data_IF_884188276149
#
_entry.id   IF_884188276149
#
_cell.length_a   1.000
_cell.length_b   1.000
_cell.length_c   1.000
_cell.angle_alpha   90.00
_cell.angle_beta   90.00
_cell.angle_gamma   90.00
#
_symmetry.space_group_name_H-M   'P 1'
#
loop_
_entity.id
_entity.type
_entity.pdbx_description
1 polymer ?
#
# COMPACT_ATOMS: atom_id res chain seq x y z
N UNK A 1 -4.40 15.74 12.64
CA UNK A 1 -5.67 15.75 11.23
C UNK A 1 -6.86 14.24 11.80
N UNK A 2 -7.71 14.59 11.84
CA UNK A 2 -8.67 13.65 12.22
C UNK A 2 -9.14 12.87 10.66
N UNK A 3 -9.51 11.77 10.53
CA UNK A 3 -9.90 10.67 9.45
C UNK A 3 -10.98 9.86 10.13
N UNK A 4 -12.11 9.93 9.70
CA UNK A 4 -13.29 9.24 9.86
C UNK A 4 -12.97 7.27 9.22
N UNK A 5 -13.09 6.72 10.39
CA UNK A 5 -12.63 5.01 10.17
C UNK A 5 -14.09 4.25 10.62
N UNK A 6 -14.16 3.07 9.70
CA UNK A 6 -14.70 1.88 10.34
C UNK A 6 -14.24 0.97 10.06
N UNK A 7 -14.64 0.45 11.49
CA UNK A 7 -13.58 -1.12 11.40
C UNK A 7 -14.64 -1.98 11.37
N UNK A 8 -14.68 -3.71 10.53
CA UNK A 8 -15.41 -4.41 10.62
C UNK A 8 -15.29 -5.76 10.81
N UNK A 9 -13.36 -5.77 11.11
CA UNK A 9 -12.93 -7.21 11.76
C UNK A 9 -13.07 -6.95 12.99
N UNK A 10 -12.25 -8.00 13.47
CA UNK A 10 -12.31 -8.44 14.99
C UNK A 10 -11.13 -8.08 15.96
N UNK A 11 -10.35 -7.05 15.33
CA UNK A 11 -9.17 -6.51 15.33
C UNK A 11 -8.86 -5.52 15.48
N UNK A 12 -7.90 -4.63 16.36
CA UNK A 12 -7.82 -3.42 16.84
C UNK A 12 -7.60 -2.53 15.64
N UNK A 13 -8.25 -1.23 15.69
CA UNK A 13 -7.52 0.17 14.48
C UNK A 13 -6.26 -0.40 14.02
N UNK A 14 -5.71 -0.06 12.82
CA UNK A 14 -4.72 0.29 12.86
C UNK A 14 -3.75 1.45 13.56
N UNK A 15 -2.47 0.97 14.14
CA UNK A 15 -2.14 2.13 15.08
C UNK A 15 -0.47 2.17 15.07
N UNK A 16 -0.08 3.56 14.64
CA UNK A 16 1.35 3.32 15.04
C UNK A 16 2.01 2.76 15.90
N UNK A 17 3.32 2.22 15.82
CA UNK A 17 4.00 0.98 16.71
C UNK A 17 4.68 1.79 17.55
N UNK A 18 5.55 3.02 16.66
CA UNK A 18 6.08 3.89 17.76
C UNK A 18 5.81 5.57 17.48
N UNK A 19 6.10 6.27 18.17
CA UNK A 19 5.92 7.36 17.89
C UNK A 19 6.21 8.58 16.76
N UNK A 20 7.10 7.93 16.01
CA UNK A 20 8.21 8.30 14.76
C UNK A 20 7.72 7.60 13.39
N UNK A 21 6.50 6.14 13.79
CA UNK A 21 6.32 5.32 12.89
C UNK A 21 5.62 6.48 11.80
N UNK A 22 6.34 6.14 10.78
CA UNK A 22 4.50 6.79 9.20
C UNK A 22 3.24 5.75 8.96
N UNK A 23 3.93 4.83 9.05
CA UNK A 23 2.75 3.39 9.11
C UNK A 23 2.05 2.87 10.03
N UNK A 24 0.98 2.69 9.55
CA UNK A 24 0.27 1.51 10.48
C UNK A 24 -0.10 0.20 9.91
N UNK A 25 -0.39 -0.57 10.60
CA UNK A 25 0.29 -2.00 9.93
C UNK A 25 -1.64 -2.77 9.79
N UNK A 26 -1.83 -3.46 8.63
CA UNK A 26 -3.12 -3.81 8.10
C UNK A 26 -2.86 -5.23 8.45
N UNK A 27 -3.92 -5.84 9.04
CA UNK A 27 -4.29 -7.25 9.04
C UNK A 27 -5.47 -7.79 8.66
N UNK A 28 -4.82 -9.26 8.01
CA UNK A 28 -5.61 -10.19 7.15
C UNK A 28 -7.45 -10.06 8.47
N UNK A 29 -7.95 -9.82 7.41
CA UNK A 29 -9.51 -10.01 7.95
C UNK A 29 -10.08 -11.03 7.13
N UNK A 30 -9.98 -12.52 7.65
CA UNK A 30 -10.32 -13.91 7.41
C UNK A 30 -10.88 -14.61 7.83
N UNK A 31 -11.62 -15.68 7.36
CA UNK A 31 -12.11 -16.89 8.08
C UNK A 31 -11.37 -17.85 8.08
N UNK A 32 -10.35 -17.90 7.31
CA UNK A 32 -9.95 -19.60 6.73
C UNK A 32 -8.39 -18.89 6.25
N UNK A 33 -7.41 -19.97 6.58
CA UNK A 33 -6.28 -19.71 6.39
C UNK A 33 -6.07 -19.46 4.73
N UNK A 34 -5.01 -18.61 3.71
CA UNK A 34 -5.18 -18.60 2.59
C UNK A 34 -3.63 -18.94 2.24
N UNK A 35 -3.36 -20.01 1.64
CA UNK A 35 -2.27 -20.84 1.05
C UNK A 35 -1.88 -20.02 -0.48
N UNK A 36 -0.60 -19.12 -0.23
CA UNK A 36 -0.25 -18.70 -1.40
C UNK A 36 1.04 -19.43 -2.04
N UNK A 37 0.71 -20.41 -3.11
CA UNK A 37 1.52 -20.77 -3.54
C UNK A 37 2.85 -19.76 -4.50
N UNK A 38 3.91 -20.41 -4.82
CA UNK A 38 4.81 -19.51 -6.09
C UNK A 38 4.31 -18.35 -7.04
N UNK A 39 4.49 -17.44 -7.01
CA UNK A 39 3.84 -16.67 -8.39
C UNK A 39 2.80 -16.22 -8.09
N UNK A 40 1.55 -17.09 -7.01
CA UNK A 40 0.08 -16.74 -6.80
C UNK A 40 -0.24 -14.88 -6.11
N UNK A 41 -1.27 -14.64 -6.20
CA UNK A 41 -1.64 -13.20 -5.66
C UNK A 41 -2.79 -13.66 -4.77
N UNK A 42 -3.51 -12.97 -4.08
CA UNK A 42 -4.68 -12.89 -3.28
C UNK A 42 -4.98 -11.60 -3.28
N UNK A 43 -6.32 -11.06 -2.94
CA UNK A 43 -7.04 -9.84 -2.67
C UNK A 43 -7.82 -10.36 -1.10
N UNK A 44 -6.70 -9.45 -0.18
CA UNK A 44 -7.01 -9.88 1.28
C UNK A 44 -7.72 -8.62 1.87
N UNK A 45 -8.95 -8.94 2.23
CA UNK A 45 -10.04 -8.40 3.35
C UNK A 45 -9.53 -7.96 4.22
N UNK A 46 -9.34 -6.57 5.06
CA UNK A 46 -8.90 -5.88 6.28
C UNK A 46 -9.88 -5.52 7.12
N UNK A 47 -10.98 -5.38 6.75
CA UNK A 47 -12.56 -4.87 7.66
C UNK A 47 -12.34 -3.47 7.48
N UNK A 48 -11.43 -2.76 7.00
CA UNK A 48 -11.28 -1.18 7.43
C UNK A 48 -11.82 -0.59 6.03
N UNK A 49 -12.25 0.48 6.43
CA UNK A 49 -13.02 1.97 5.69
C UNK A 49 -12.48 2.94 6.23
N UNK A 50 -12.36 3.75 5.27
CA UNK A 50 -11.91 5.24 5.64
C UNK A 50 -12.59 5.90 4.61
N UNK A 51 -12.68 7.35 5.13
CA UNK A 51 -12.88 9.09 4.56
C UNK A 51 -11.82 9.81 4.72
N UNK A 52 -10.96 9.83 3.45
CA UNK A 52 -10.07 11.08 3.85
C UNK A 52 -10.47 12.51 3.39
N UNK A 53 -10.05 13.40 3.99
CA UNK A 53 -10.41 15.09 3.42
C UNK A 53 -9.53 15.20 2.24
N UNK A 54 -10.52 15.79 1.54
CA UNK A 54 -9.67 16.26 0.01
C UNK A 54 -8.35 16.56 0.28
N UNK A 55 -7.59 16.25 -0.66
CA UNK A 55 -6.24 16.35 -1.42
C UNK A 55 -5.27 15.98 0.32
N UNK A 56 -5.75 14.54 0.21
CA UNK A 56 -4.96 13.51 0.80
C UNK A 56 -5.46 12.37 0.18
N UNK A 57 -4.18 11.49 0.00
CA UNK A 57 -4.56 9.79 -0.49
C UNK A 57 -4.11 8.57 1.12
N UNK A 58 -4.42 7.90 0.79
CA UNK A 58 -3.77 6.79 1.65
C UNK A 58 -3.31 5.86 0.89
N UNK A 59 -1.40 5.27 1.08
CA UNK A 59 -0.68 4.16 0.21
C UNK A 59 -0.81 2.95 1.05
N UNK A 60 -1.19 2.00 0.48
CA UNK A 60 -1.26 0.66 0.95
C UNK A 60 0.88 0.01 0.17
N UNK A 61 1.43 -0.27 1.70
CA UNK A 61 2.65 -0.24 1.13
C UNK A 61 3.20 -1.77 2.05
N UNK A 62 4.28 -2.73 1.31
CA UNK A 62 4.24 -4.04 1.86
C UNK A 62 5.13 -3.50 3.08
N UNK A 63 5.29 -4.83 3.92
CA UNK A 63 5.82 -4.67 5.29
C UNK A 63 7.28 -5.51 4.41
N UNK A 64 8.96 -4.47 4.98
CA UNK A 64 9.87 -4.87 4.98
C UNK A 64 10.17 -6.30 5.39
N UNK A 65 9.80 -6.66 6.40
CA UNK A 65 9.76 -8.10 6.94
C UNK A 65 9.44 -9.24 6.62
N UNK A 66 8.53 -9.26 6.02
CA UNK A 66 7.36 -9.98 4.79
C UNK A 66 8.17 -10.55 3.85
N UNK A 67 8.61 -8.51 3.09
CA UNK A 67 9.20 -8.98 1.86
C UNK A 67 10.42 -9.77 1.75
N UNK A 68 11.65 -9.44 2.88
CA UNK A 68 12.58 -9.70 2.92
C UNK A 68 13.31 -11.34 3.65
N UNK A 69 12.00 -11.82 4.42
CA UNK A 69 12.19 -12.81 5.13
C UNK A 69 11.17 -13.97 3.91
N UNK A 70 10.35 -13.82 3.16
CA UNK A 70 8.93 -14.49 2.99
C UNK A 70 8.99 -13.78 1.48
N UNK A 71 9.50 -13.14 0.82
CA UNK A 71 9.61 -12.96 -0.67
C UNK A 71 7.88 -12.43 -0.60
N UNK A 72 7.27 -11.90 0.12
CA UNK A 72 5.44 -11.48 -0.02
C UNK A 72 5.17 -10.06 0.34
N UNK A 73 4.84 -9.48 -0.68
CA UNK A 73 4.76 -8.38 -1.19
C UNK A 73 3.01 -7.76 -1.30
N UNK A 74 2.96 -6.41 -1.46
CA UNK A 74 2.06 -6.06 -2.46
C UNK A 74 2.22 -5.80 -3.56
N UNK A 75 1.25 -6.36 -4.03
CA UNK A 75 1.64 -6.59 -6.25
C UNK A 75 1.01 -4.95 -6.44
N UNK A 76 0.46 -4.27 -6.28
CA UNK A 76 0.59 -2.87 -6.91
C UNK A 76 1.25 -1.79 -5.96
N UNK A 77 1.91 -1.65 -4.98
CA UNK A 77 2.67 -1.01 -4.46
C UNK A 77 3.34 0.32 -5.16
N UNK A 78 2.99 1.11 -4.64
CA UNK A 78 2.32 1.77 -3.39
C UNK A 78 0.84 1.85 -3.63
N UNK A 79 -0.57 1.31 -3.33
CA UNK A 79 -1.63 0.95 -3.66
C UNK A 79 -2.06 2.51 -3.39
N UNK A 80 -2.92 3.01 -4.00
CA UNK A 80 -3.01 4.33 -3.77
C UNK A 80 -5.06 4.18 -3.44
N UNK A 81 -4.95 4.72 -2.62
CA UNK A 81 -6.51 4.84 -1.77
C UNK A 81 -6.97 6.29 -1.91
N UNK A 82 -7.74 6.54 -2.64
CA UNK A 82 -8.78 8.02 -3.35
C UNK A 82 -9.43 8.74 -2.01
N UNK A 83 -9.47 9.91 -1.70
CA UNK A 83 -9.97 10.49 -0.93
C UNK A 83 -11.55 10.27 -0.76
N UNK A 84 -12.15 10.15 -1.73
CA UNK A 84 -13.76 9.57 -2.43
C UNK A 84 -14.07 8.62 -2.17
N UNK A 85 -12.98 7.37 -1.93
CA UNK A 85 -13.05 6.04 -2.28
C UNK A 85 -13.49 5.43 -0.44
N UNK A 86 -14.70 5.33 -1.01
CA UNK A 86 -15.75 3.84 0.56
C UNK A 86 -15.71 2.73 0.95
N UNK A 87 -15.54 1.80 -0.02
CA UNK A 87 -14.93 0.70 0.03
C UNK A 87 -14.07 0.44 0.82
N UNK A 88 -13.90 -0.80 0.91
CA UNK A 88 -13.23 -1.63 2.40
C UNK A 88 -11.75 -1.17 1.48
N UNK A 89 -10.78 -0.98 2.43
CA UNK A 89 -9.82 -1.40 2.33
C UNK A 89 -8.78 -2.77 2.07
N UNK A 90 -8.51 -3.08 1.20
CA UNK A 90 -7.86 -4.32 0.18
C UNK A 90 -6.57 -4.26 0.28
N UNK A 91 -6.10 -5.91 0.34
CA UNK A 91 -4.71 -6.03 -0.08
C UNK A 91 -4.12 -6.68 -1.24
N UNK A 92 -3.92 -6.41 -2.24
CA UNK A 92 -3.52 -7.47 -2.77
C UNK A 92 -1.54 -7.97 -2.67
N UNK A 93 -1.69 -9.31 -1.78
CA UNK A 93 -0.75 -9.94 -1.79
C UNK A 93 -0.15 -10.24 -2.95
N UNK A 94 1.03 -10.56 -3.37
CA UNK A 94 1.73 -11.52 -4.34
C UNK A 94 2.77 -12.44 -3.31
N UNK A 95 3.18 -13.66 -3.74
CA UNK A 95 4.48 -14.58 -3.02
C UNK A 95 5.56 -14.78 -4.71
N UNK A 96 6.75 -13.59 -4.45
CA UNK A 96 7.71 -14.02 -5.12
C UNK A 96 8.72 -14.69 -4.46
N UNK A 97 8.10 -15.45 -3.61
CA UNK A 97 9.66 -16.68 -3.41
C UNK A 97 9.27 -18.32 -3.86
N UNK A 98 9.88 -19.12 -3.62
CA UNK A 98 10.20 -20.50 -4.03
C UNK A 98 8.77 -21.51 -3.10
N UNK A 99 8.64 -20.66 -1.82
CA UNK A 99 7.68 -21.71 -1.00
C UNK A 99 6.65 -21.26 -0.83
N UNK A 100 5.60 -22.10 -0.37
CA UNK A 100 4.10 -21.71 0.05
C UNK A 100 4.14 -20.83 0.99
N UNK A 101 3.31 -19.79 1.16
CA UNK A 101 2.86 -18.96 2.41
C UNK A 101 1.75 -18.91 2.66
N UNK A 102 1.64 -19.08 3.86
CA UNK A 102 0.15 -19.11 4.87
C UNK A 102 -0.05 -17.79 5.46
N UNK A 103 -1.34 -17.22 5.08
CA UNK A 103 -2.23 -15.83 5.55
C UNK A 103 -2.71 -16.77 6.70
N UNK A 104 -2.52 -16.23 7.57
CA UNK A 104 -4.00 -16.67 8.75
C UNK A 104 -4.53 -15.33 9.51
N UNK A 105 -5.65 -15.12 9.87
CA UNK A 105 -6.43 -14.25 10.42
C UNK A 105 -5.96 -13.23 11.38
N UNK A 106 -5.62 -12.20 11.36
CA UNK A 106 -5.13 -11.26 12.06
C UNK A 106 -3.39 -10.54 12.00
N UNK A 107 -3.10 -11.80 10.89
CA UNK A 107 -1.55 -11.47 10.36
C UNK A 107 -1.67 -10.13 10.07
N UNK A 108 -0.48 -9.24 10.10
CA UNK A 108 -0.09 -7.88 9.48
C UNK A 108 1.02 -8.27 8.48
N UNK A 109 -0.09 -8.15 7.28
CA UNK A 109 0.09 -7.74 5.97
C UNK A 109 0.58 -7.27 5.05
N UNK A 110 0.47 -6.20 5.40
CA UNK A 110 0.94 -4.88 4.54
C UNK A 110 0.43 -3.59 5.88
N UNK A 111 1.16 -2.49 5.35
CA UNK A 111 0.98 -1.44 6.16
C UNK A 111 0.08 0.00 5.36
N UNK A 112 -0.39 0.61 6.30
CA UNK A 112 -1.24 1.81 5.65
C UNK A 112 -0.63 3.01 5.80
N UNK A 113 -0.89 4.51 5.06
CA UNK A 113 -0.30 5.51 5.79
C UNK A 113 -0.79 6.66 5.03
N UNK A 114 -1.43 7.76 5.20
CA UNK A 114 -1.92 9.03 4.78
C UNK A 114 -0.63 10.23 4.32
N UNK A 115 -1.19 10.38 3.39
CA UNK A 115 -0.32 11.22 2.33
C UNK A 115 -0.97 12.27 2.08
N UNK A 116 -0.33 13.77 2.16
CA UNK A 116 -0.92 14.53 1.17
C UNK A 116 -0.58 14.51 -0.15
N UNK A 117 -1.24 15.07 -1.31
CA UNK A 117 -1.30 15.48 -2.36
C UNK A 117 -1.34 16.48 -3.49
N UNK A 118 -0.49 17.08 -4.72
CA UNK A 118 -1.15 18.06 -5.50
C UNK A 118 -1.98 17.61 -6.26
N UNK A 119 -3.16 18.45 -6.67
CA UNK A 119 -3.85 18.30 -7.76
C UNK A 119 -3.67 19.27 -8.92
N UNK A 120 -2.63 18.29 -10.09
CA UNK A 120 -2.73 18.97 -11.55
C UNK A 120 -3.49 19.45 -12.31
N UNK A 121 -3.46 20.67 -12.84
CA UNK A 121 -4.06 20.93 -14.13
C UNK A 121 -2.62 20.62 -15.40
N UNK A 122 -3.12 19.60 -16.29
CA UNK A 122 -2.25 20.02 -17.38
C UNK A 122 -2.50 21.01 -18.19
N UNK A 123 -1.46 21.95 -18.45
CA UNK A 123 -1.26 23.11 -19.38
C UNK A 123 -0.24 22.17 -20.60
N UNK A 124 -1.13 22.15 -21.85
CA UNK A 124 -0.47 21.32 -22.83
C UNK A 124 0.15 22.05 -23.57
N UNK A 125 1.87 21.90 -23.90
CA UNK A 125 2.81 22.91 -24.47
C UNK A 125 3.46 22.16 -25.65
N UNK A 126 4.28 22.54 -26.91
CA UNK A 126 4.68 21.73 -27.73
C UNK A 126 6.01 21.34 -27.47
N UNK A 127 6.94 22.41 -26.36
CA UNK A 127 8.10 22.06 -26.48
C UNK A 127 8.41 22.22 -24.87
N UNK A 128 9.04 21.86 -24.40
CA UNK A 128 9.52 21.73 -22.36
C UNK A 128 10.79 22.44 -22.89
N UNK A 129 11.40 23.16 -21.28
CA UNK A 129 12.10 23.64 -20.99
C UNK A 129 13.13 23.11 -21.12
N UNK A 130 14.22 23.41 -21.08
CA UNK A 130 15.86 23.05 -21.51
C UNK A 130 16.31 22.75 -20.22
N UNK A 131 16.98 21.91 -19.42
CA UNK A 131 17.96 21.63 -18.40
C UNK A 131 19.16 20.85 -18.74
N UNK A 132 20.14 20.85 -18.00
CA UNK A 132 21.60 20.17 -18.09
C UNK A 132 21.15 18.51 -18.36
N UNK A 133 20.08 17.85 -17.15
CA UNK A 133 19.83 16.33 -17.85
C UNK A 133 18.77 16.31 -18.71
N UNK A 134 18.57 17.49 -19.43
CA UNK A 134 17.39 16.78 -20.57
C UNK A 134 16.67 15.78 -20.73
N UNK A 135 17.19 14.60 -21.63
CA UNK A 135 15.91 13.51 -21.80
C UNK A 135 17.39 12.69 -21.08
N UNK A 136 17.95 12.64 -20.47
CA UNK A 136 18.82 11.58 -19.74
C UNK A 136 18.17 11.05 -19.04
N UNK A 137 18.19 9.62 -19.00
CA UNK A 137 17.44 8.59 -17.97
C UNK A 137 18.02 7.37 -18.10
N UNK A 138 17.20 6.12 -17.49
CA UNK A 138 17.97 5.13 -17.42
C UNK A 138 19.12 4.71 -17.21
N UNK A 139 20.45 5.73 -16.12
CA UNK A 139 21.32 5.20 -16.41
C UNK A 139 22.40 5.73 -17.05
N UNK A 140 22.25 6.90 -17.59
CA UNK A 140 22.69 7.85 -18.33
C UNK A 140 23.82 8.54 -17.46
N UNK A 141 23.93 8.89 -16.19
CA UNK A 141 25.11 9.01 -15.33
C UNK A 141 25.78 7.70 -14.97
N UNK A 142 25.72 6.79 -15.83
CA UNK A 142 26.53 5.66 -15.43
C UNK A 142 26.25 4.91 -13.75
N UNK A 143 27.11 4.11 -13.91
CA UNK A 143 27.20 2.88 -12.81
C UNK A 143 28.52 3.32 -11.86
#
# INVERSE_FOLDING_TARGET
MKVNIINKSSFDLPAYQTELSAGMDLRANISEPIVLKPLERVLVDTGIFIELPAGYEAQVRPRSGLAAKSGITVLNAPGTIDADYRGEVKVILVNLSNDNFTVNAGDRIAQILVAKHEIVQWNQVDELGETERSAGGFGHTGV
#
